data_IF_878420139895
#
_entry.id   IF_878420139895
#
_cell.length_a   1.000
_cell.length_b   1.000
_cell.length_c   1.000
_cell.angle_alpha   90.00
_cell.angle_beta   90.00
_cell.angle_gamma   90.00
#
_symmetry.space_group_name_H-M   'P 1'
#
loop_
_entity.id
_entity.type
_entity.pdbx_description
1 polymer ?
#
# COMPACT_ATOMS: atom_id res chain seq x y z
N UNK A 1 -19.92 12.52 -5.93
CA UNK A 1 -19.01 11.71 -6.76
C UNK A 1 -17.59 11.42 -6.52
N UNK A 2 -17.62 13.24 -6.22
CA UNK A 2 -15.52 13.59 -6.11
C UNK A 2 -15.07 12.44 -5.16
N UNK A 3 -15.76 11.99 -3.54
CA UNK A 3 -15.76 11.03 -2.55
C UNK A 3 -15.14 9.70 -2.89
N UNK A 4 -15.91 8.80 -3.68
CA UNK A 4 -15.65 7.64 -4.19
C UNK A 4 -14.50 7.36 -5.19
N UNK A 5 -14.45 8.69 -6.10
CA UNK A 5 -13.26 8.67 -6.42
C UNK A 5 -11.51 8.32 -5.83
N UNK A 6 -11.89 9.72 -4.77
CA UNK A 6 -10.48 9.30 -3.70
C UNK A 6 -10.15 8.43 -3.17
N UNK A 7 -11.47 7.66 -2.37
CA UNK A 7 -11.10 6.19 -1.72
C UNK A 7 -10.60 5.53 -2.85
N UNK A 8 -10.93 4.56 -4.24
CA UNK A 8 -10.76 4.06 -4.86
C UNK A 8 -9.01 4.44 -5.56
N UNK A 9 -8.65 5.78 -5.62
CA UNK A 9 -7.48 6.10 -5.96
C UNK A 9 -6.64 5.28 -4.73
N UNK A 10 -7.04 5.88 -3.61
CA UNK A 10 -6.41 5.27 -2.30
C UNK A 10 -5.86 3.40 -2.14
N UNK A 11 -7.49 2.96 -2.37
CA UNK A 11 -7.34 1.52 -2.40
C UNK A 11 -6.56 1.01 -3.58
N UNK A 12 -6.31 1.53 -5.19
CA UNK A 12 -5.73 1.25 -5.94
C UNK A 12 -4.03 1.33 -5.82
N UNK A 13 -3.55 2.87 -5.07
CA UNK A 13 -2.23 3.09 -4.65
C UNK A 13 -1.98 2.05 -3.63
N UNK A 14 -2.78 1.09 -2.70
CA UNK A 14 -2.62 0.72 -1.06
C UNK A 14 -2.21 -0.82 -2.15
N UNK A 15 -3.18 -0.89 -3.34
CA UNK A 15 -2.86 -2.47 -3.55
C UNK A 15 -1.29 -2.37 -4.46
N UNK A 16 -0.98 -1.03 -5.24
CA UNK A 16 -0.14 -0.94 -6.00
C UNK A 16 1.49 -1.56 -5.03
N UNK A 17 1.26 -0.86 -4.36
CA UNK A 17 2.31 -0.63 -2.80
C UNK A 17 2.25 -2.43 -2.34
N UNK A 18 1.78 -3.05 -2.28
CA UNK A 18 1.54 -4.31 -1.38
C UNK A 18 1.65 -5.12 -2.88
N UNK A 19 1.71 -4.86 -4.15
CA UNK A 19 1.84 -6.20 -5.10
C UNK A 19 3.72 -5.91 -5.87
N UNK A 20 3.91 -4.43 -5.55
CA UNK A 20 5.67 -4.34 -6.20
C UNK A 20 5.86 -4.74 -4.81
N UNK A 21 5.87 -4.12 -3.53
CA UNK A 21 6.54 -4.46 -2.38
C UNK A 21 6.72 -6.03 -2.46
N UNK A 22 5.73 -7.14 -2.82
CA UNK A 22 5.83 -8.56 -3.07
C UNK A 22 6.61 -8.42 -3.66
N UNK A 23 6.44 -8.33 -5.23
CA UNK A 23 7.54 -8.57 -6.39
C UNK A 23 8.71 -8.33 -5.92
N UNK A 24 9.20 -7.28 -5.35
CA UNK A 24 10.69 -6.70 -4.93
C UNK A 24 10.90 -7.77 -3.91
N UNK A 25 10.07 -8.47 -3.59
CA UNK A 25 11.03 -10.07 -2.41
C UNK A 25 11.27 -11.05 -3.13
N UNK A 26 10.82 -10.98 -4.66
CA UNK A 26 11.44 -12.38 -5.29
C UNK A 26 12.11 -12.01 -6.10
N UNK A 27 12.60 -10.31 -6.75
CA UNK A 27 13.38 -10.08 -7.37
C UNK A 27 14.39 -9.29 -6.79
N UNK A 28 14.58 -8.89 -5.80
CA UNK A 28 15.84 -8.50 -4.69
C UNK A 28 16.62 -9.62 -4.48
N UNK A 29 17.85 -8.53 -4.46
CA UNK A 29 18.47 -10.00 -3.66
C UNK A 29 18.22 -10.32 -1.97
N UNK A 30 18.25 -11.40 -1.59
CA UNK A 30 18.02 -12.15 -0.54
C UNK A 30 18.68 -11.47 1.14
N UNK A 31 19.19 -10.04 0.99
CA UNK A 31 19.93 -9.56 1.89
C UNK A 31 18.53 -8.77 2.74
N UNK A 32 19.02 -8.44 4.28
CA UNK A 32 18.53 -8.60 5.28
C UNK A 32 17.91 -6.99 5.22
N UNK A 33 18.90 -6.15 4.12
CA UNK A 33 18.25 -4.80 3.80
C UNK A 33 17.00 -5.00 2.80
N UNK A 34 17.40 -6.04 1.70
CA UNK A 34 16.38 -5.64 0.69
C UNK A 34 14.68 -6.32 1.20
N UNK A 35 14.76 -7.11 1.72
CA UNK A 35 14.19 -7.66 2.54
C UNK A 35 12.95 -6.48 3.51
N UNK A 36 13.63 -5.89 4.29
CA UNK A 36 13.42 -4.83 4.91
C UNK A 36 12.72 -4.09 4.13
N UNK A 37 13.72 -3.50 3.38
CA UNK A 37 12.68 -2.44 2.27
C UNK A 37 11.76 -2.79 1.37
N UNK A 38 11.25 -4.39 0.96
CA UNK A 38 9.96 -4.90 0.52
C UNK A 38 9.47 -4.89 1.40
N UNK A 39 10.04 -5.22 2.47
CA UNK A 39 8.56 -5.75 3.75
C UNK A 39 8.26 -4.13 4.14
N UNK A 40 8.92 -3.00 4.16
CA UNK A 40 8.29 -1.51 4.72
C UNK A 40 7.62 -1.24 3.17
N UNK A 41 7.81 -1.51 1.99
CA UNK A 41 6.66 -1.56 0.94
C UNK A 41 5.22 -1.92 1.39
N UNK A 42 5.58 -3.01 1.53
CA UNK A 42 4.34 -3.69 1.86
C UNK A 42 3.37 -2.83 3.09
N UNK A 43 4.29 -2.62 3.90
CA UNK A 43 3.71 -1.59 5.27
C UNK A 43 2.85 -0.37 4.85
N UNK A 44 4.09 0.23 3.54
CA UNK A 44 3.02 1.53 3.63
C UNK A 44 2.22 1.13 2.77
N UNK A 45 1.90 0.28 1.61
CA UNK A 45 1.13 -0.01 0.99
C UNK A 45 -0.55 -0.20 2.12
N UNK A 46 -0.34 -1.01 2.92
CA UNK A 46 -1.36 -1.25 4.14
C UNK A 46 -1.93 0.14 4.72
N UNK A 47 -0.69 0.76 5.24
CA UNK A 47 -1.04 2.06 5.89
C UNK A 47 -1.58 3.38 5.52
N UNK A 48 -1.21 3.56 3.45
CA UNK A 48 -2.49 3.82 2.83
C UNK A 48 -3.73 3.44 2.63
N UNK A 49 -3.30 2.31 2.36
CA UNK A 49 -5.34 1.60 2.51
C UNK A 49 -6.29 1.90 3.54
N UNK A 50 -5.51 1.91 4.84
CA UNK A 50 -6.10 1.92 6.24
C UNK A 50 -6.04 3.47 5.92
N UNK A 51 -5.57 4.46 6.16
CA UNK A 51 -5.83 5.95 6.01
C UNK A 51 -6.92 6.53 4.74
N UNK A 52 -7.16 5.65 3.60
CA UNK A 52 -7.83 6.19 2.91
C UNK A 52 -9.05 5.41 3.01
N UNK A 53 -9.23 4.20 3.68
CA UNK A 53 -10.69 3.77 4.00
C UNK A 53 -10.77 4.22 5.37
N UNK A 54 -9.96 4.83 6.59
CA UNK A 54 -10.59 5.21 7.82
C UNK A 54 -10.58 6.96 7.71
N UNK A 55 -10.21 7.49 6.42
CA UNK A 55 -10.57 8.55 6.08
C UNK A 55 -12.08 8.53 5.25
N UNK A 56 -12.66 7.52 4.66
CA UNK A 56 -14.14 7.03 4.51
C UNK A 56 -14.69 7.15 5.90
N UNK A 57 -14.62 6.08 6.52
CA UNK A 57 -15.27 5.58 7.94
C UNK A 57 -15.51 6.93 8.47
N UNK A 58 -14.52 7.77 9.12
CA UNK A 58 -15.02 8.98 9.52
C UNK A 58 -15.83 10.23 9.02
N UNK A 59 -16.29 9.95 7.93
CA UNK A 59 -16.82 11.19 7.36
C UNK A 59 -18.19 10.69 6.73
N UNK A 60 -18.68 9.82 7.03
CA UNK A 60 -19.85 9.26 7.12
C UNK A 60 -21.06 9.08 8.72
#
# INVERSE_FOLDING_TARGET
MKRKRRQYVFLGLAAVLIVVGTLATGFLPSTPFYQALSGGIIVAGFAVGYVGLGASEFLE
#
